data_IF_671383464402
#
_entry.id   IF_671383464402
#
_cell.length_a   1.000
_cell.length_b   1.000
_cell.length_c   1.000
_cell.angle_alpha   90.00
_cell.angle_beta   90.00
_cell.angle_gamma   90.00
#
_symmetry.space_group_name_H-M   'P 1'
#
loop_
_entity.id
_entity.type
_entity.pdbx_description
1 polymer ?
#
# COMPACT_ATOMS: atom_id res chain seq x y z
N UNK A 1 1.96 -32.82 90.48
CA UNK A 1 2.62 -33.44 89.52
C UNK A 1 2.05 -34.38 89.06
N UNK A 2 1.38 -34.57 87.27
CA UNK A 2 1.73 -35.35 86.35
C UNK A 2 1.36 -34.60 85.02
N UNK A 3 2.47 -34.62 84.27
CA UNK A 3 2.33 -34.37 82.69
C UNK A 3 1.83 -35.41 81.84
N UNK A 4 0.76 -34.57 81.21
CA UNK A 4 0.55 -35.56 80.16
C UNK A 4 1.19 -34.51 78.52
N UNK A 5 2.23 -35.68 78.03
CA UNK A 5 2.20 -35.14 76.37
C UNK A 5 0.96 -35.65 75.78
N UNK A 6 0.86 -34.89 74.78
CA UNK A 6 0.23 -35.24 74.01
C UNK A 6 0.78 -35.01 72.15
N UNK A 7 1.55 -36.29 71.83
CA UNK A 7 1.84 -35.97 70.45
C UNK A 7 0.87 -36.96 69.83
N UNK A 8 0.54 -35.72 69.35
CA UNK A 8 -0.45 -35.94 67.53
C UNK A 8 0.51 -36.45 66.76
N UNK A 9 0.10 -38.27 66.06
CA UNK A 9 0.80 -38.47 65.04
C UNK A 9 0.04 -37.77 63.72
N UNK A 10 0.79 -37.04 63.51
CA UNK A 10 0.23 -37.18 61.83
C UNK A 10 0.26 -38.29 61.02
N UNK A 11 -0.25 -39.03 60.77
CA UNK A 11 -0.30 -39.79 59.56
C UNK A 11 0.32 -39.68 58.05
N UNK A 12 1.32 -40.37 57.51
CA UNK A 12 1.88 -39.73 56.31
C UNK A 12 0.78 -39.99 54.84
N UNK A 13 -0.33 -40.56 55.17
CA UNK A 13 -1.56 -40.89 54.47
C UNK A 13 -2.16 -39.93 53.83
N UNK A 14 -2.74 -39.04 55.00
CA UNK A 14 -3.55 -37.72 54.82
C UNK A 14 -2.95 -36.88 53.90
N UNK A 15 -1.59 -36.57 54.19
CA UNK A 15 -0.84 -35.73 52.69
C UNK A 15 -0.41 -36.47 51.47
N UNK A 16 -0.39 -37.91 51.18
CA UNK A 16 -0.27 -37.96 50.26
C UNK A 16 -2.00 -38.02 49.16
N UNK A 17 -3.22 -37.93 50.14
CA UNK A 17 -4.21 -38.20 49.44
C UNK A 17 -4.30 -36.66 48.99
N UNK A 18 -4.31 -35.41 50.51
CA UNK A 18 -4.25 -34.17 49.86
C UNK A 18 -3.25 -33.67 48.32
N UNK A 19 -2.37 -34.36 48.25
CA UNK A 19 -1.36 -34.24 46.70
C UNK A 19 -2.13 -34.59 45.76
N UNK A 20 -2.59 -35.86 45.51
CA UNK A 20 -3.01 -36.93 45.02
C UNK A 20 -4.53 -35.98 44.23
N UNK A 21 -5.42 -35.37 45.20
CA UNK A 21 -6.32 -34.53 44.76
C UNK A 21 -6.24 -33.44 44.38
N UNK A 22 -5.34 -32.63 44.29
CA UNK A 22 -4.26 -31.45 43.77
C UNK A 22 -4.09 -31.62 42.47
N UNK A 23 -3.06 -32.54 42.40
CA UNK A 23 -2.69 -33.17 40.71
C UNK A 23 -3.56 -33.50 40.07
N UNK A 24 -4.76 -34.57 40.76
CA UNK A 24 -5.98 -34.84 39.58
C UNK A 24 -6.67 -33.82 39.36
N UNK A 25 -7.04 -32.68 39.88
CA UNK A 25 -7.78 -31.20 39.74
C UNK A 25 -7.24 -30.65 38.81
N UNK A 26 -5.75 -30.16 39.13
CA UNK A 26 -4.96 -29.39 38.04
C UNK A 26 -5.30 -30.77 36.69
N UNK A 27 -4.84 -31.61 36.22
CA UNK A 27 -4.97 -32.37 34.91
C UNK A 27 -6.20 -32.72 34.75
N UNK A 28 -7.29 -32.24 35.10
CA UNK A 28 -8.84 -32.21 35.12
C UNK A 28 -9.31 -30.83 34.26
N UNK A 29 -8.48 -30.13 35.01
CA UNK A 29 -8.32 -28.60 34.72
C UNK A 29 -7.54 -28.27 33.16
N UNK A 30 -6.79 -29.00 33.41
CA UNK A 30 -5.98 -28.43 32.25
C UNK A 30 -6.51 -29.11 30.68
N UNK A 31 -6.80 -30.42 30.92
CA UNK A 31 -7.38 -31.16 29.98
C UNK A 31 -8.89 -30.33 29.66
N UNK A 32 -10.05 -29.59 30.50
CA UNK A 32 -11.06 -29.10 29.91
C UNK A 32 -10.57 -27.43 29.37
N UNK A 33 -9.40 -26.71 29.65
CA UNK A 33 -9.08 -26.00 29.19
C UNK A 33 -8.39 -26.27 27.17
N UNK A 34 -7.36 -27.17 27.93
CA UNK A 34 -7.17 -27.40 26.38
C UNK A 34 -8.36 -27.92 24.97
N UNK A 35 -9.61 -28.83 26.10
CA UNK A 35 -10.58 -29.39 25.01
C UNK A 35 -11.35 -27.76 24.68
N UNK A 36 -11.40 -26.59 25.38
CA UNK A 36 -12.06 -25.40 25.14
C UNK A 36 -11.30 -24.93 23.96
N UNK A 37 -10.05 -24.64 24.65
CA UNK A 37 -9.01 -24.25 23.21
C UNK A 37 -9.21 -24.94 21.73
N UNK A 38 -8.80 -25.96 21.86
CA UNK A 38 -9.63 -26.79 20.81
C UNK A 38 -10.74 -26.92 20.31
N UNK A 39 -11.93 -26.42 20.76
CA UNK A 39 -12.92 -26.41 20.10
C UNK A 39 -13.09 -24.90 19.35
N UNK A 40 -11.96 -23.63 19.44
CA UNK A 40 -11.66 -22.67 18.65
C UNK A 40 -11.13 -22.16 17.83
N UNK A 41 -10.06 -23.93 17.47
CA UNK A 41 -9.19 -23.59 16.84
C UNK A 41 -8.96 -25.02 15.64
N UNK A 42 -10.52 -25.46 15.73
CA UNK A 42 -10.30 -26.30 13.93
C UNK A 42 -10.30 -24.67 13.09
N UNK A 43 -9.08 -24.43 12.92
CA UNK A 43 -8.85 -23.51 11.68
C UNK A 43 -8.54 -24.70 10.76
N UNK A 44 -10.33 -24.39 10.15
CA UNK A 44 -10.35 -25.31 8.35
C UNK A 44 -8.99 -24.39 7.31
N UNK A 45 -7.86 -25.24 7.26
CA UNK A 45 -7.26 -24.86 5.92
C UNK A 45 -7.91 -25.02 4.79
N UNK A 46 -8.53 -24.21 4.26
CA UNK A 46 -9.17 -23.99 3.21
C UNK A 46 -7.91 -23.69 1.83
N UNK A 47 -8.34 -24.85 1.42
CA UNK A 47 -7.12 -24.89 0.47
C UNK A 47 -7.60 -24.47 -0.92
N UNK A 48 -6.86 -23.17 -1.37
CA UNK A 48 -6.89 -22.50 -2.59
C UNK A 48 -7.39 -22.87 -3.66
N UNK A 49 -7.04 -24.20 -4.43
CA UNK A 49 -7.14 -25.10 -5.14
C UNK A 49 -8.38 -26.19 -5.65
N UNK A 50 -9.81 -25.73 -4.24
CA UNK A 50 -10.59 -26.64 -4.58
C UNK A 50 -11.79 -25.90 -5.68
N UNK A 51 -11.87 -26.64 -6.72
CA UNK A 51 -12.64 -26.24 -7.92
C UNK A 51 -14.07 -25.62 -7.66
N UNK A 52 -14.32 -25.92 -6.47
CA UNK A 52 -16.08 -26.00 -6.02
C UNK A 52 -16.32 -24.81 -5.24
N UNK A 53 -15.29 -23.94 -5.27
CA UNK A 53 -15.86 -22.83 -3.81
C UNK A 53 -16.29 -21.85 -4.65
N UNK A 54 -17.98 -21.89 -4.43
CA UNK A 54 -18.60 -20.71 -4.73
C UNK A 54 -18.27 -19.76 -3.58
N UNK A 55 -18.27 -18.23 -4.87
CA UNK A 55 -18.23 -17.14 -4.03
C UNK A 55 -19.50 -16.87 -3.68
N UNK A 56 -19.75 -16.38 -1.83
CA UNK A 56 -21.42 -16.23 -1.44
C UNK A 56 -21.58 -14.98 -2.46
N UNK A 57 -22.26 -15.18 -3.14
CA UNK A 57 -23.16 -13.87 -3.64
C UNK A 57 -23.27 -12.40 -3.14
N UNK A 58 -22.37 -11.76 -3.31
CA UNK A 58 -22.65 -10.34 -2.45
C UNK A 58 -23.83 -9.80 -2.91
N UNK A 59 -24.14 -9.20 -1.54
CA UNK A 59 -25.76 -8.61 -1.98
C UNK A 59 -25.28 -7.48 -2.21
N UNK A 60 -25.70 -7.25 -3.28
CA UNK A 60 -25.59 -6.07 -4.85
C UNK A 60 -26.63 -4.68 -3.91
N UNK A 61 -26.15 -4.36 -3.18
CA UNK A 61 -26.23 -3.07 -2.48
C UNK A 61 -26.13 -2.23 -4.20
N UNK A 62 -26.73 -1.86 -5.11
CA UNK A 62 -26.97 -0.99 -6.52
C UNK A 62 -25.68 0.10 -5.72
N UNK A 63 -24.48 -0.36 -5.85
CA UNK A 63 -23.12 0.71 -5.59
C UNK A 63 -22.95 1.46 -7.20
N UNK A 64 -23.37 2.88 -7.24
CA UNK A 64 -23.26 3.79 -7.90
C UNK A 64 -21.52 3.46 -8.96
N UNK A 65 -21.87 2.88 -10.24
CA UNK A 65 -20.59 3.19 -10.71
C UNK A 65 -20.05 4.78 -10.71
N UNK A 66 -18.75 4.73 -10.60
CA UNK A 66 -18.36 6.09 -10.98
C UNK A 66 -18.53 6.47 -12.62
N UNK A 67 -19.01 7.76 -12.45
CA UNK A 67 -19.18 8.22 -13.97
C UNK A 67 -17.83 8.09 -14.82
N UNK A 68 -17.60 7.99 -15.93
CA UNK A 68 -16.82 7.64 -17.10
C UNK A 68 -17.19 8.89 -18.03
N UNK A 69 -15.78 9.09 -18.70
CA UNK A 69 -15.74 9.97 -19.70
C UNK A 69 -15.36 11.57 -19.65
N UNK A 70 -14.84 12.20 -20.68
CA UNK A 70 -14.31 13.82 -20.46
C UNK A 70 -15.24 14.34 -19.80
N UNK A 71 -14.65 15.38 -18.94
CA UNK A 71 -15.11 16.27 -17.73
C UNK A 71 -15.49 15.52 -16.63
N UNK A 72 -15.92 13.84 -16.53
CA UNK A 72 -16.11 13.18 -15.34
C UNK A 72 -14.30 13.38 -14.44
N UNK A 73 -14.42 12.93 -13.57
CA UNK A 73 -13.25 12.90 -12.67
C UNK A 73 -12.60 11.40 -12.37
N UNK A 74 -11.38 11.32 -12.67
CA UNK A 74 -11.08 10.17 -13.05
C UNK A 74 -11.08 8.86 -11.65
N UNK A 75 -10.54 7.60 -11.72
CA UNK A 75 -10.41 6.77 -10.87
C UNK A 75 -9.24 6.37 -10.80
N UNK A 76 -8.45 6.19 -9.75
CA UNK A 76 -6.86 5.82 -9.01
C UNK A 76 -7.19 4.64 -8.65
N UNK A 77 -6.20 3.77 -8.97
CA UNK A 77 -6.10 2.43 -8.06
C UNK A 77 -4.93 2.82 -7.30
N UNK A 78 -4.56 2.00 -5.91
CA UNK A 78 -3.74 2.46 -4.91
C UNK A 78 -3.31 0.99 -4.77
N UNK A 79 -2.27 1.43 -4.75
CA UNK A 79 -0.96 -0.11 -4.31
C UNK A 79 -0.44 0.21 -2.95
N UNK A 80 -0.89 0.10 -1.76
CA UNK A 80 -0.14 0.70 -0.24
C UNK A 80 0.37 -0.60 -0.01
N UNK A 81 1.85 -0.78 0.41
CA UNK A 81 2.73 -1.65 0.67
C UNK A 81 3.68 -1.39 2.16
N UNK A 82 3.57 -2.14 3.08
CA UNK A 82 4.16 -2.06 4.02
C UNK A 82 4.72 -3.62 4.93
N UNK A 83 5.74 -3.25 5.53
CA UNK A 83 6.13 -4.55 6.03
C UNK A 83 6.17 -4.53 7.57
N UNK A 84 7.01 -5.32 8.56
CA UNK A 84 6.75 -5.86 9.89
C UNK A 84 6.51 -4.55 10.25
N UNK A 85 5.36 -4.23 11.22
CA UNK A 85 5.82 -2.96 12.48
C UNK A 85 4.34 -1.90 11.52
N UNK A 86 3.93 -1.84 10.36
CA UNK A 86 3.57 -1.03 9.20
C UNK A 86 2.10 -1.12 9.41
N UNK A 87 1.39 -2.23 10.00
CA UNK A 87 0.31 -2.29 9.92
C UNK A 87 -0.66 -0.99 10.18
N UNK A 88 -0.27 -0.39 11.49
CA UNK A 88 -1.35 0.61 11.90
C UNK A 88 -0.43 1.86 10.66
N UNK A 89 0.62 1.81 9.88
CA UNK A 89 1.11 3.03 9.32
C UNK A 89 -0.02 3.31 7.80
N UNK A 90 -0.13 1.94 7.01
CA UNK A 90 -0.97 1.17 6.05
C UNK A 90 -2.14 1.64 6.61
N UNK A 91 -2.86 1.93 7.36
CA UNK A 91 -4.25 2.20 7.99
C UNK A 91 -4.60 3.28 7.89
N UNK A 92 -3.37 3.93 8.66
CA UNK A 92 -3.34 5.48 8.34
C UNK A 92 -3.32 6.19 6.98
N UNK A 93 -2.55 5.88 6.25
CA UNK A 93 -1.83 5.88 4.89
C UNK A 93 -3.54 5.78 4.01
N UNK A 94 -4.15 4.87 4.63
CA UNK A 94 -5.49 4.34 3.15
C UNK A 94 -6.64 5.16 3.44
N UNK A 95 -6.31 5.36 5.02
CA UNK A 95 -8.19 6.56 5.71
C UNK A 95 -7.71 7.97 4.84
N UNK A 96 -6.27 8.43 4.76
CA UNK A 96 -5.66 9.66 4.65
C UNK A 96 -6.28 9.78 2.98
N UNK A 97 -6.24 8.63 2.04
CA UNK A 97 -6.13 8.40 0.76
C UNK A 97 -8.06 7.97 0.00
N UNK A 98 -8.42 7.93 0.93
CA UNK A 98 -9.30 7.35 0.55
C UNK A 98 -10.73 8.31 -0.05
N UNK A 99 -11.41 7.47 -0.96
CA UNK A 99 -12.40 8.17 -1.38
C UNK A 99 -13.29 6.54 -2.21
N UNK A 100 -14.39 6.69 -2.21
CA UNK A 100 -15.34 5.62 -2.75
C UNK A 100 -15.30 5.50 -4.17
N UNK A 101 -14.67 6.23 -4.92
CA UNK A 101 -14.63 5.97 -6.59
C UNK A 101 -13.64 5.27 -7.04
N UNK A 102 -12.39 5.40 -6.28
CA UNK A 102 -10.87 4.91 -6.12
C UNK A 102 -10.97 3.59 -6.11
N UNK A 103 -9.89 2.59 -6.23
CA UNK A 103 -9.99 1.55 -5.58
C UNK A 103 -8.21 1.04 -5.02
N UNK A 104 -8.72 0.47 -3.94
CA UNK A 104 -7.60 0.36 -2.64
C UNK A 104 -6.90 -1.38 -2.71
N UNK A 105 -5.48 -1.43 -2.94
CA UNK A 105 -5.54 -3.04 -2.87
C UNK A 105 -3.64 -2.32 -1.66
N UNK A 106 -4.11 -3.19 -0.76
CA UNK A 106 -3.30 -3.24 0.34
C UNK A 106 -2.51 -5.04 0.72
N UNK A 107 -1.01 -4.70 0.65
CA UNK A 107 0.07 -5.30 0.59
C UNK A 107 0.95 -5.29 2.32
N UNK A 108 1.13 -6.28 2.95
CA UNK A 108 1.66 -6.02 3.94
C UNK A 108 3.07 -7.34 3.40
N UNK A 109 4.39 -7.84 3.25
CA UNK A 109 5.28 -7.89 2.76
C UNK A 109 5.08 -9.73 3.73
N UNK A 110 6.11 -10.69 3.53
CA UNK A 110 6.37 -11.44 4.06
C UNK A 110 7.28 -11.53 5.77
N UNK A 111 7.80 -9.84 5.58
CA UNK A 111 8.08 -9.79 7.17
C UNK A 111 6.96 -9.40 8.10
N UNK A 112 6.11 -8.73 7.59
CA UNK A 112 4.69 -8.60 8.47
C UNK A 112 3.89 -10.60 9.44
N UNK A 113 4.00 -10.25 10.48
CA UNK A 113 2.96 -11.65 10.83
C UNK A 113 1.94 -11.81 10.40
N UNK A 114 1.73 -12.92 10.90
CA UNK A 114 0.21 -13.37 10.58
C UNK A 114 -1.00 -12.63 11.01
N UNK A 115 -0.43 -12.15 12.50
CA UNK A 115 -1.42 -11.55 13.13
C UNK A 115 -1.62 -9.99 12.58
N UNK A 116 -0.82 -9.64 12.33
CA UNK A 116 -0.40 -7.87 11.43
C UNK A 116 -1.48 -8.15 10.38
N UNK A 117 -1.58 -9.17 9.44
CA UNK A 117 -2.24 -9.38 8.25
C UNK A 117 -3.51 -9.74 8.68
N UNK A 118 -3.69 -10.43 9.37
CA UNK A 118 -4.97 -10.61 9.97
C UNK A 118 -5.89 -9.18 10.52
N UNK A 119 -5.28 -8.92 11.29
CA UNK A 119 -5.88 -7.32 12.01
C UNK A 119 -5.77 -6.30 10.83
N UNK A 120 -5.30 -6.47 10.09
CA UNK A 120 -5.36 -5.26 8.60
C UNK A 120 -6.67 -5.66 8.00
N UNK A 121 -6.63 -7.01 7.59
CA UNK A 121 -7.83 -7.50 6.96
C UNK A 121 -9.09 -7.44 7.96
N UNK A 122 -9.02 -7.33 9.23
CA UNK A 122 -10.44 -7.39 9.58
C UNK A 122 -10.81 -5.92 10.39
N UNK A 123 -9.93 -5.02 10.35
CA UNK A 123 -9.86 -3.29 10.31
C UNK A 123 -10.87 -3.24 8.89
N UNK A 124 -10.11 -3.51 7.98
CA UNK A 124 -11.07 -3.34 6.56
C UNK A 124 -12.21 -3.26 6.18
N UNK A 125 -12.57 -4.70 7.12
CA UNK A 125 -14.34 -5.13 7.02
C UNK A 125 -14.88 -4.74 8.33
N UNK A 126 -14.08 -3.90 9.23
CA UNK A 126 -14.97 -3.24 10.22
C UNK A 126 -15.72 -1.60 10.13
N UNK A 127 -14.89 -1.44 8.90
CA UNK A 127 -15.37 0.44 8.38
C UNK A 127 -16.63 0.20 7.48
N UNK A 128 -17.25 1.18 8.29
CA UNK A 128 -18.38 1.14 7.57
C UNK A 128 -18.21 1.11 5.71
N UNK A 129 -17.68 2.31 5.56
CA UNK A 129 -17.18 2.99 4.23
C UNK A 129 -17.28 2.00 3.17
N UNK A 130 -15.76 1.16 3.80
CA UNK A 130 -15.05 -0.11 3.03
C UNK A 130 -16.16 -0.74 2.75
N UNK A 131 -16.79 -1.21 4.03
CA UNK A 131 -17.41 -2.50 3.67
C UNK A 131 -18.80 -2.04 2.58
N UNK A 132 -19.47 -0.94 2.66
CA UNK A 132 -20.11 -0.33 1.88
C UNK A 132 -19.98 -0.12 0.42
N UNK A 133 -18.79 0.20 0.25
CA UNK A 133 -18.52 0.67 -1.31
C UNK A 133 -17.46 -0.38 -1.99
N UNK A 134 -17.15 -1.48 -0.82
CA UNK A 134 -16.54 -3.17 -1.38
C UNK A 134 -15.56 -2.35 -2.11
N UNK A 135 -14.33 -1.31 -2.44
CA UNK A 135 -13.41 -0.92 -3.05
C UNK A 135 -11.71 -0.87 -2.51
N UNK A 136 -11.91 -1.82 -1.31
CA UNK A 136 -10.69 -1.61 -0.81
C UNK A 136 -10.19 -3.34 -0.40
N UNK A 137 -9.39 -3.62 -0.78
CA UNK A 137 -9.04 -5.51 -0.58
C UNK A 137 -7.35 -5.38 -0.15
N UNK A 138 -7.42 -6.70 0.71
CA UNK A 138 -6.16 -6.97 1.47
C UNK A 138 -5.65 -8.38 0.69
N UNK A 139 -4.25 -8.16 0.45
CA UNK A 139 -3.45 -9.51 -0.39
C UNK A 139 -2.93 -10.19 1.38
N UNK A 140 -3.89 -11.67 0.93
CA UNK A 140 -3.85 -12.42 2.01
C UNK A 140 -2.55 -13.06 2.53
N UNK A 141 -1.71 -13.04 1.86
CA UNK A 141 -0.43 -14.08 1.38
C UNK A 141 1.24 -12.47 1.12
N UNK A 142 1.13 -12.58 2.07
CA UNK A 142 2.43 -11.15 1.97
C UNK A 142 3.81 -12.53 0.59
N UNK A 143 3.86 -11.49 0.37
CA UNK A 143 5.46 -11.70 -0.97
C UNK A 143 6.81 -11.62 -0.09
N UNK A 144 7.85 -12.73 -0.20
CA UNK A 144 9.02 -11.93 0.11
C UNK A 144 9.21 -11.10 -0.97
N UNK A 145 10.47 -9.84 -0.32
CA UNK A 145 10.33 -8.34 -0.57
C UNK A 145 11.98 -7.89 -0.21
N UNK A 146 12.76 -7.54 -1.00
CA UNK A 146 13.76 -6.39 -0.82
C UNK A 146 13.46 -5.36 -1.63
N UNK A 147 13.12 -3.89 -0.98
CA UNK A 147 12.90 -2.88 -1.99
C UNK A 147 14.19 -2.29 -2.68
N UNK A 148 15.58 -2.73 -2.35
CA UNK A 148 16.36 -2.11 -3.45
C UNK A 148 16.69 -3.63 -4.54
N UNK A 149 15.65 -4.51 -4.32
CA UNK A 149 15.63 -5.62 -5.68
C UNK A 149 14.99 -5.82 -6.82
N UNK A 150 14.94 -6.58 -7.63
CA UNK A 150 14.16 -7.15 -8.38
C UNK A 150 12.71 -7.66 -7.79
N UNK A 151 12.46 -8.14 -6.69
CA UNK A 151 11.43 -8.74 -6.01
C UNK A 151 10.41 -7.60 -5.51
N UNK A 152 10.94 -6.10 -5.50
CA UNK A 152 10.03 -4.75 -5.19
C UNK A 152 9.45 -4.53 -6.77
N UNK A 153 9.75 -4.84 -7.88
CA UNK A 153 9.10 -4.57 -9.48
C UNK A 153 8.50 -5.54 -9.50
N UNK A 154 9.01 -7.10 -9.33
CA UNK A 154 7.62 -8.43 -9.00
C UNK A 154 6.26 -7.82 -8.72
N UNK A 155 6.99 -7.72 -6.91
CA UNK A 155 5.34 -7.18 -6.14
C UNK A 155 4.59 -5.83 -6.41
N UNK A 156 4.86 -5.20 -7.36
CA UNK A 156 4.25 -4.01 -7.90
C UNK A 156 3.29 -4.26 -9.05
N UNK A 157 3.96 -5.20 -10.28
CA UNK A 157 3.31 -6.12 -10.94
C UNK A 157 2.18 -7.15 -10.52
N UNK A 158 2.45 -7.65 -9.46
CA UNK A 158 2.00 -8.35 -8.84
C UNK A 158 0.64 -7.75 -8.41
N UNK A 159 0.60 -6.85 -7.52
CA UNK A 159 -0.33 -5.94 -7.43
C UNK A 159 -1.40 -5.14 -8.04
N UNK A 160 -0.87 -5.14 -9.50
CA UNK A 160 -1.21 -4.43 -10.84
C UNK A 160 -1.82 -5.45 -11.44
N UNK A 161 -1.56 -6.51 -11.51
CA UNK A 161 -2.08 -7.68 -12.19
C UNK A 161 -3.67 -8.28 -11.10
N UNK A 162 -3.44 -8.08 -10.20
CA UNK A 162 -4.95 -8.21 -9.05
C UNK A 162 -5.62 -6.95 -9.06
N UNK A 163 -5.26 -5.56 -9.31
CA UNK A 163 -6.37 -4.71 -9.35
C UNK A 163 -6.95 -4.53 -10.60
N UNK A 164 -6.36 -5.29 -11.70
CA UNK A 164 -7.10 -5.40 -12.93
C UNK A 164 -7.89 -6.25 -13.06
N UNK A 165 -8.06 -7.02 -11.85
CA UNK A 165 -8.99 -7.64 -11.50
C UNK A 165 -10.13 -8.02 -10.88
N UNK A 166 -10.24 -7.22 -10.02
CA UNK A 166 -10.78 -6.86 -8.76
C UNK A 166 -11.33 -5.60 -8.57
N UNK A 167 -11.08 -4.72 -9.45
CA UNK A 167 -12.31 -3.62 -10.00
C UNK A 167 -12.08 -3.60 -11.43
N UNK A 168 -13.30 -2.32 -11.36
CA UNK A 168 -13.72 -1.75 -12.72
C UNK A 168 -12.49 -0.81 -13.48
N UNK A 169 -12.43 -0.57 -14.90
CA UNK A 169 -11.57 0.14 -14.95
C UNK A 169 -11.27 1.41 -14.88
N UNK A 170 -9.68 1.24 -13.79
CA UNK A 170 -9.24 2.46 -12.92
C UNK A 170 -8.53 2.99 -14.45
N UNK A 171 -8.30 4.77 -13.95
CA UNK A 171 -7.37 5.09 -15.22
C UNK A 171 -5.94 5.46 -14.96
N UNK A 172 -5.63 5.60 -13.52
CA UNK A 172 -4.08 5.57 -13.09
C UNK A 172 -3.67 4.34 -11.93
N UNK A 173 -2.59 3.58 -11.92
CA UNK A 173 -1.91 3.09 -10.61
C UNK A 173 -1.11 3.98 -9.79
N UNK A 174 -1.29 3.98 -8.52
CA UNK A 174 -0.20 5.17 -7.66
C UNK A 174 0.11 3.80 -6.90
N UNK A 175 1.48 3.73 -6.57
CA UNK A 175 2.18 2.69 -5.98
C UNK A 175 2.60 3.69 -4.35
N UNK A 176 2.39 3.03 -3.50
CA UNK A 176 2.67 3.96 -1.49
C UNK A 176 3.13 3.10 -0.89
N UNK A 177 4.17 3.26 -0.57
CA UNK A 177 4.42 2.48 1.17
C UNK A 177 4.18 3.54 2.14
N UNK A 178 4.21 2.48 3.22
CA UNK A 178 3.81 2.73 4.85
C UNK A 178 4.70 4.28 5.17
N UNK A 179 5.77 4.59 4.39
CA UNK A 179 6.28 5.76 4.47
C UNK A 179 5.85 6.83 4.12
N UNK A 180 4.64 6.62 3.11
CA UNK A 180 4.35 7.95 2.26
C UNK A 180 3.43 8.65 2.55
N UNK A 181 2.75 9.47 2.28
CA UNK A 181 1.79 10.27 2.92
C UNK A 181 0.69 11.31 1.80
N UNK A 182 -0.31 12.08 1.95
CA UNK A 182 -0.56 12.50 0.71
C UNK A 182 -0.53 13.92 1.11
N UNK A 183 -0.30 15.17 0.65
CA UNK A 183 0.00 16.24 0.31
C UNK A 183 -1.53 17.02 0.00
N UNK A 184 -2.68 16.68 -0.25
CA UNK A 184 -3.51 17.05 -1.30
C UNK A 184 -4.95 16.01 -0.58
N UNK A 185 -5.92 16.65 -0.76
CA UNK A 185 -7.18 15.29 -0.63
C UNK A 185 -7.37 14.90 -1.40
N UNK A 186 -8.42 13.77 -1.42
CA UNK A 186 -8.80 13.20 -2.56
C UNK A 186 -9.70 13.89 -3.70
N UNK A 187 -10.81 14.56 -3.10
CA UNK A 187 -11.20 15.77 -4.14
C UNK A 187 -10.04 16.74 -4.44
N UNK A 188 -9.14 16.85 -4.08
CA UNK A 188 -8.19 17.71 -4.71
C UNK A 188 -7.22 17.19 -6.11
N UNK A 189 -7.08 15.82 -5.76
CA UNK A 189 -6.53 15.00 -6.57
C UNK A 189 -6.78 14.67 -7.78
N UNK A 190 -8.62 14.19 -7.42
CA UNK A 190 -9.71 14.28 -8.72
C UNK A 190 -9.52 15.22 -9.16
N UNK A 191 -9.69 16.58 -8.97
CA UNK A 191 -10.14 18.00 -9.69
C UNK A 191 -8.20 18.00 -10.41
N UNK A 192 -7.53 17.92 -9.76
CA UNK A 192 -6.26 18.27 -10.50
C UNK A 192 -6.10 17.62 -12.15
N UNK A 193 -6.20 16.24 -11.85
CA UNK A 193 -6.05 15.10 -12.88
C UNK A 193 -7.48 15.15 -13.77
N UNK A 194 -8.46 15.67 -14.01
CA UNK A 194 -9.50 15.53 -14.21
C UNK A 194 -9.08 16.35 -15.65
N UNK A 195 -8.83 16.99 -15.83
CA UNK A 195 -7.91 17.62 -17.29
C UNK A 195 -6.70 16.99 -17.64
N UNK A 196 -6.42 16.13 -16.83
CA UNK A 196 -5.08 15.38 -17.62
C UNK A 196 -5.36 14.10 -18.39
N UNK A 197 -4.57 13.83 -19.87
CA UNK A 197 -5.08 13.45 -20.77
C UNK A 197 -4.61 11.74 -19.78
N UNK A 198 -5.73 10.49 -19.86
CA UNK A 198 -5.62 9.48 -19.04
C UNK A 198 -4.71 8.27 -19.78
N UNK A 199 -4.15 8.54 -20.46
CA UNK A 199 -3.18 7.64 -21.18
C UNK A 199 -1.59 8.53 -20.63
N UNK A 200 -1.46 9.61 -20.30
CA UNK A 200 -0.02 10.03 -19.19
C UNK A 200 0.26 9.35 -18.20
N UNK A 201 1.51 8.98 -18.04
CA UNK A 201 2.13 8.63 -17.20
C UNK A 201 3.23 9.29 -16.99
N UNK A 202 2.84 9.57 -15.47
CA UNK A 202 4.08 10.52 -14.32
C UNK A 202 5.24 9.76 -13.50
N UNK A 203 6.69 9.85 -14.56
CA UNK A 203 7.61 9.52 -13.94
C UNK A 203 9.01 9.74 -14.22
N UNK A 204 9.64 10.16 -13.42
CA UNK A 204 10.77 11.24 -13.66
C UNK A 204 11.59 9.82 -14.51
N UNK A 205 12.78 10.35 -15.41
CA UNK A 205 13.61 9.57 -16.24
C UNK A 205 14.60 10.25 -16.22
N UNK A 206 16.35 9.85 -16.35
CA UNK A 206 16.88 10.10 -17.52
C UNK A 206 17.96 8.74 -18.30
N UNK A 207 18.72 9.08 -19.61
CA UNK A 207 19.66 7.86 -19.55
C UNK A 207 20.07 7.46 -18.50
N UNK A 208 20.74 6.34 -18.27
CA UNK A 208 21.65 5.86 -17.75
C UNK A 208 22.76 6.14 -18.18
N UNK A 209 24.06 6.51 -17.90
CA UNK A 209 25.36 6.52 -18.59
C UNK A 209 26.43 6.00 -17.36
N UNK A 210 26.06 4.58 -16.89
CA UNK A 210 26.87 3.71 -15.92
C UNK A 210 27.20 3.13 -16.91
N UNK A 211 28.02 2.55 -17.26
CA UNK A 211 28.75 1.31 -18.62
C UNK A 211 29.07 0.03 -17.79
N UNK A 212 28.61 0.12 -16.12
CA UNK A 212 28.71 -1.64 -15.31
C UNK A 212 27.13 -1.30 -14.73
N UNK A 213 26.84 -2.47 -14.32
CA UNK A 213 25.64 -2.68 -12.82
C UNK A 213 26.46 -3.68 -12.07
N UNK A 214 26.25 -3.69 -10.73
CA UNK A 214 26.67 -4.57 -10.20
C UNK A 214 25.75 -5.73 -10.04
N UNK A 215 25.85 -7.10 -10.16
CA UNK A 215 25.10 -8.50 -10.28
C UNK A 215 24.91 -8.51 -9.18
N UNK A 216 23.42 -8.51 -7.89
CA UNK A 216 22.83 -9.06 -6.71
C UNK A 216 22.05 -10.69 -7.60
N UNK A 217 22.02 -10.99 -5.93
CA UNK A 217 20.73 -11.98 -5.83
C UNK A 217 20.03 -12.11 -5.17
N UNK A 218 18.78 -11.80 -5.53
CA UNK A 218 17.77 -11.12 -4.83
C UNK A 218 17.16 -12.84 -4.40
N UNK A 219 17.15 -13.55 -3.24
CA UNK A 219 16.44 -14.38 -3.11
C UNK A 219 14.84 -14.60 -2.58
N UNK A 220 14.62 -13.32 -2.18
CA UNK A 220 13.31 -13.42 -2.18
C UNK A 220 12.39 -13.52 -3.67
N UNK A 221 13.07 -13.63 -4.62
CA UNK A 221 12.06 -14.29 -5.38
C UNK A 221 12.12 -15.77 -5.78
N UNK A 222 12.65 -16.89 -5.06
CA UNK A 222 12.74 -17.84 -4.82
C UNK A 222 12.33 -18.48 -3.24
N UNK A 223 11.92 -17.67 -2.56
CA UNK A 223 11.83 -18.06 -1.02
C UNK A 223 10.49 -17.51 -0.62
N UNK A 224 9.51 -17.78 0.38
CA UNK A 224 8.58 -17.04 0.88
C UNK A 224 8.88 -16.08 2.36
N UNK A 225 10.31 -15.81 2.59
CA UNK A 225 10.45 -15.42 3.89
C UNK A 225 11.19 -13.95 3.31
N UNK A 226 11.19 -13.14 3.98
CA UNK A 226 12.41 -11.78 3.98
C UNK A 226 13.65 -11.81 3.65
N UNK A 227 14.25 -11.96 3.03
CA UNK A 227 16.12 -12.60 3.03
C UNK A 227 16.49 -10.76 2.22
N UNK A 228 17.66 -10.36 3.02
CA UNK A 228 18.30 -9.41 2.13
C UNK A 228 19.55 -9.90 1.01
N UNK A 229 19.52 -8.64 0.21
CA UNK A 229 20.14 -9.06 -1.18
C UNK A 229 21.29 -9.25 -1.02
N UNK A 230 22.04 -10.31 -2.12
CA UNK A 230 23.43 -11.08 -1.75
C UNK A 230 24.07 -10.17 -3.05
N UNK A 231 25.03 -9.14 -3.05
CA UNK A 231 26.15 -8.82 -3.48
C UNK A 231 26.86 -9.84 -4.06
N UNK A 232 26.65 -9.62 -5.33
CA UNK A 232 27.99 -10.42 -6.05
C UNK A 232 29.43 -9.53 -6.75
N UNK A 233 30.40 -10.24 -6.77
CA UNK A 233 31.78 -9.36 -7.25
C UNK A 233 31.65 -8.94 -8.19
N UNK A 234 30.61 -9.55 -9.17
CA UNK A 234 30.90 -9.70 -11.04
C UNK A 234 30.17 -8.26 -10.92
N UNK A 235 30.49 -8.06 -12.18
CA UNK A 235 29.54 -6.38 -12.80
C UNK A 235 28.99 -7.02 -14.37
N UNK A 236 28.16 -6.68 -14.79
CA UNK A 236 27.55 -7.21 -15.84
C UNK A 236 27.79 -5.36 -16.97
N UNK A 237 28.35 -5.31 -18.45
CA UNK A 237 27.87 -4.59 -19.19
C UNK A 237 26.80 -3.72 -19.57
N UNK A 238 26.74 -2.32 -19.45
CA UNK A 238 25.26 -2.18 -20.50
C UNK A 238 24.80 -2.96 -21.53
N UNK A 239 23.74 -3.18 -21.34
CA UNK A 239 22.58 -3.77 -23.34
C UNK A 239 22.98 -2.88 -24.22
N UNK A 240 23.00 -3.85 -25.41
CA UNK A 240 23.51 -2.88 -26.60
C UNK A 240 21.87 -3.07 -27.07
N UNK A 241 20.89 -3.93 -26.60
CA UNK A 241 19.75 -4.57 -27.57
C UNK A 241 18.48 -3.08 -27.27
N UNK A 242 18.83 -2.48 -26.04
CA UNK A 242 18.27 -1.41 -25.43
C UNK A 242 18.76 0.04 -24.50
N UNK A 243 18.44 1.01 -24.69
CA UNK A 243 18.53 2.01 -23.54
C UNK A 243 18.38 1.99 -22.52
N UNK A 244 19.44 1.94 -21.28
CA UNK A 244 18.43 1.77 -19.90
C UNK A 244 18.65 3.53 -19.22
N UNK A 245 17.64 3.34 -18.83
CA UNK A 245 16.47 4.57 -18.37
C UNK A 245 16.66 4.69 -16.60
N UNK A 246 16.80 5.64 -15.64
CA UNK A 246 16.78 5.37 -14.37
C UNK A 246 15.68 6.92 -13.93
N UNK A 247 14.82 6.38 -12.88
CA UNK A 247 13.92 7.75 -11.95
C UNK A 247 13.61 7.17 -10.76
N UNK A 248 12.87 7.92 -10.34
CA UNK A 248 12.35 7.58 -8.91
C UNK A 248 11.64 6.16 -9.29
N UNK A 249 11.83 5.50 -8.01
CA UNK A 249 10.81 4.09 -7.94
C UNK A 249 9.50 4.48 -7.91
N UNK A 250 8.79 5.84 -7.34
CA UNK A 250 7.52 5.81 -6.86
C UNK A 250 7.13 7.02 -7.86
N UNK A 251 5.81 6.19 -8.81
CA UNK A 251 5.32 6.95 -10.24
C UNK A 251 3.90 6.57 -10.35
N UNK A 252 3.28 7.80 -10.76
CA UNK A 252 1.92 7.38 -11.42
C UNK A 252 1.60 7.22 -12.58
N UNK A 253 0.91 5.60 -12.68
CA UNK A 253 1.51 4.85 -14.41
C UNK A 253 -0.50 4.54 -14.85
N UNK A 254 -0.12 4.99 -15.97
CA UNK A 254 -1.56 4.89 -17.19
C UNK A 254 -1.95 3.33 -17.03
N UNK A 255 -3.30 3.49 -16.90
CA UNK A 255 -3.68 1.90 -17.00
C UNK A 255 -3.35 1.07 -18.61
N UNK A 256 -3.07 2.14 -19.79
CA UNK A 256 -2.60 1.44 -20.50
C UNK A 256 -1.29 0.89 -20.18
N UNK A 257 -0.42 1.54 -20.10
CA UNK A 257 1.15 1.33 -19.51
C UNK A 257 1.35 0.11 -18.64
N UNK A 258 0.30 -0.29 -17.60
CA UNK A 258 0.61 -1.09 -16.49
C UNK A 258 -0.05 -2.36 -17.37
N UNK A 259 -1.10 -2.06 -17.95
CA UNK A 259 -1.73 -3.20 -18.75
C UNK A 259 -0.30 -3.78 -19.79
N UNK A 260 0.45 -3.09 -20.13
CA UNK A 260 1.33 -3.28 -21.23
C UNK A 260 2.64 -4.20 -20.61
N UNK A 261 2.48 -3.59 -19.44
CA UNK A 261 4.33 -4.20 -18.42
C UNK A 261 3.56 -5.69 -17.82
N UNK A 262 2.11 -5.72 -17.77
CA UNK A 262 1.60 -7.13 -16.87
C UNK A 262 1.38 -8.07 -18.00
N UNK A 263 0.79 -7.97 -18.97
CA UNK A 263 -0.01 -8.79 -19.77
C UNK A 263 1.76 -8.78 -21.20
N UNK A 264 1.76 -8.36 -21.01
CA UNK A 264 3.47 -8.21 -21.78
C UNK A 264 3.10 -8.54 -23.58
N UNK A 265 2.27 -7.95 -23.87
CA UNK A 265 1.75 -8.35 -25.60
C UNK A 265 3.23 -8.03 -26.76
N UNK A 266 4.04 -7.51 -26.18
CA UNK A 266 5.62 -7.48 -26.84
C UNK A 266 6.50 -8.44 -25.69
N UNK A 267 7.29 -8.51 -26.49
CA UNK A 267 8.76 -9.29 -25.58
C UNK A 267 9.52 -8.82 -24.41
N UNK A 268 9.92 -7.04 -24.86
CA UNK A 268 10.71 -5.96 -24.18
C UNK A 268 10.16 -6.47 -23.04
N UNK A 269 8.87 -6.30 -22.60
CA UNK A 269 8.69 -5.97 -20.63
C UNK A 269 9.37 -7.27 -19.79
N UNK A 270 9.16 -8.29 -20.65
CA UNK A 270 9.34 -9.78 -20.23
C UNK A 270 11.53 -9.92 -20.24
N UNK A 271 11.79 -9.44 -21.18
CA UNK A 271 13.21 -8.83 -21.50
C UNK A 271 13.78 -8.36 -20.60
N UNK A 272 13.23 -7.35 -20.08
CA UNK A 272 13.74 -6.48 -19.08
C UNK A 272 13.41 -7.21 -17.38
N UNK A 273 12.51 -7.93 -17.91
CA UNK A 273 12.28 -8.19 -16.22
C UNK A 273 13.37 -9.38 -15.75
N UNK A 274 13.90 -10.30 -17.03
CA UNK A 274 15.12 -11.18 -17.08
C UNK A 274 16.23 -10.47 -17.20
N UNK A 275 16.60 -9.03 -17.79
CA UNK A 275 17.78 -8.20 -17.75
C UNK A 275 17.64 -7.76 -15.69
N UNK A 276 16.59 -7.21 -15.15
CA UNK A 276 16.66 -6.52 -13.86
C UNK A 276 16.59 -7.45 -12.77
N UNK A 277 16.47 -9.11 -13.22
CA UNK A 277 16.63 -10.00 -12.22
C UNK A 277 17.84 -9.66 -11.07
N UNK A 278 18.69 -9.91 -11.73
CA UNK A 278 20.26 -9.73 -10.50
C UNK A 278 20.78 -7.84 -10.77
N UNK A 279 19.87 -6.81 -10.62
CA UNK A 279 20.43 -5.98 -10.85
C UNK A 279 19.54 -4.82 -9.39
N UNK A 280 20.24 -4.38 -8.73
CA UNK A 280 20.10 -3.63 -7.38
C UNK A 280 18.99 -2.30 -8.06
N UNK A 281 18.10 -1.97 -7.29
CA UNK A 281 17.23 -0.49 -7.77
C UNK A 281 16.56 -1.14 -8.91
N UNK A 282 16.10 -2.31 -9.59
CA UNK A 282 15.29 -2.32 -10.10
C UNK A 282 14.16 -1.72 -10.68
N UNK A 283 13.88 -1.35 -9.55
CA UNK A 283 12.66 -0.57 -9.23
C UNK A 283 12.40 1.49 -9.92
N UNK A 284 13.89 1.39 -9.67
CA UNK A 284 14.47 2.69 -10.58
C UNK A 284 14.45 2.84 -11.75
N UNK A 285 14.68 1.52 -12.62
CA UNK A 285 15.08 1.29 -13.91
C UNK A 285 13.86 0.68 -14.48
N UNK A 286 12.83 -0.67 -14.26
CA UNK A 286 12.24 -1.14 -15.05
C UNK A 286 11.46 -0.43 -15.68
N UNK A 287 10.62 0.50 -14.88
CA UNK A 287 9.29 1.30 -16.45
C UNK A 287 9.87 2.14 -17.03
N UNK A 288 10.82 2.67 -16.06
CA UNK A 288 11.84 3.82 -17.10
C UNK A 288 12.18 3.45 -18.63
N UNK A 289 12.75 2.30 -18.25
CA UNK A 289 13.62 1.81 -19.72
C UNK A 289 12.38 0.78 -20.22
N UNK A 290 11.48 0.44 -19.71
CA UNK A 290 10.28 0.14 -20.42
C UNK A 290 9.64 1.11 -21.46
N UNK A 291 9.14 2.06 -21.14
CA UNK A 291 8.79 2.92 -21.44
C UNK A 291 9.55 3.74 -22.09
N UNK A 292 10.23 3.82 -22.27
CA UNK A 292 11.52 4.58 -23.26
C UNK A 292 12.04 3.96 -24.91
N UNK A 293 11.91 2.63 -24.28
CA UNK A 293 12.38 1.73 -25.25
C UNK A 293 10.81 1.27 -25.87
N UNK A 294 9.82 1.29 -25.66
CA UNK A 294 8.32 1.31 -26.38
C UNK A 294 8.03 2.17 -27.13
N UNK A 295 7.77 2.14 -28.51
CA UNK A 295 7.29 3.23 -29.60
C UNK A 295 6.16 4.15 -29.20
N UNK A 296 4.97 2.67 -28.66
CA UNK A 296 3.75 3.26 -28.53
C UNK A 296 3.48 4.57 -27.31
N UNK A 297 4.67 4.35 -26.22
CA UNK A 297 4.90 5.04 -24.97
C UNK A 297 5.42 6.43 -24.77
N UNK A 298 6.55 6.76 -25.88
CA UNK A 298 7.22 7.59 -26.10
C UNK A 298 6.67 9.66 -25.86
N UNK A 299 5.63 9.32 -26.27
CA UNK A 299 4.91 10.85 -26.01
C UNK A 299 3.67 10.60 -24.90
N UNK A 300 3.56 9.61 -24.24
CA UNK A 300 2.81 9.38 -23.07
C UNK A 300 3.43 9.74 -21.78
N UNK A 301 4.67 9.99 -21.89
CA UNK A 301 5.41 10.23 -19.92
C UNK A 301 5.94 11.87 -20.09
N UNK A 302 5.28 12.42 -18.75
CA UNK A 302 5.70 13.33 -18.21
C UNK A 302 6.92 13.06 -16.90
N UNK A 303 7.68 13.97 -17.19
CA UNK A 303 9.43 13.80 -16.46
C UNK A 303 9.19 14.48 -15.37
N UNK A 304 8.09 13.84 -14.27
CA UNK A 304 8.15 14.14 -12.96
C UNK A 304 7.41 13.51 -12.36
N UNK A 305 7.45 12.87 -11.10
CA UNK A 305 6.98 12.53 -9.83
C UNK A 305 5.78 12.70 -9.66
N UNK A 306 5.59 13.80 -9.55
CA UNK A 306 4.14 14.51 -8.29
C UNK A 306 4.94 14.07 -7.21
N UNK A 307 5.78 13.72 -6.46
CA UNK A 307 6.02 13.53 -5.34
C UNK A 307 7.34 14.44 -4.37
N UNK A 308 6.99 14.57 -3.14
CA UNK A 308 7.78 15.20 -2.82
C UNK A 308 8.98 14.71 -1.28
N UNK A 309 10.42 14.46 -1.45
CA UNK A 309 10.53 14.26 -0.55
C UNK A 309 10.78 14.75 0.75
N UNK A 310 10.63 14.15 2.19
CA UNK A 310 10.32 14.43 3.22
C UNK A 310 11.70 15.02 3.81
N UNK A 311 12.31 16.76 4.25
CA UNK A 311 13.23 16.99 4.60
C UNK A 311 14.08 16.67 5.90
N UNK A 312 14.84 16.01 5.98
CA UNK A 312 15.48 15.65 6.81
C UNK A 312 15.71 16.20 8.28
N UNK A 313 15.61 15.81 9.51
CA UNK A 313 15.34 16.51 10.89
C UNK A 313 16.11 17.11 11.21
N UNK A 314 17.38 18.08 10.31
CA UNK A 314 19.14 18.28 10.58
C UNK A 314 18.83 19.38 11.29
N UNK A 315 17.90 19.95 12.68
CA UNK A 315 18.18 20.62 12.98
C UNK A 315 17.14 21.93 12.84
N UNK A 316 16.38 21.94 11.54
CA UNK A 316 15.69 22.47 10.84
C UNK A 316 14.50 22.56 12.11
N UNK A 317 13.75 23.86 11.90
CA UNK A 317 12.12 24.03 12.88
C UNK A 317 11.43 23.24 11.66
N UNK A 318 10.49 22.52 12.91
CA UNK A 318 9.45 21.85 12.47
C UNK A 318 8.38 22.73 11.42
N UNK A 319 8.53 24.00 11.81
CA UNK A 319 7.32 24.91 10.73
C UNK A 319 8.01 24.35 9.70
N UNK A 320 9.35 25.23 9.14
CA UNK A 320 9.74 25.74 8.10
C UNK A 320 9.87 23.92 7.06
N UNK A 321 10.04 23.00 7.78
CA UNK A 321 9.86 21.71 7.36
C UNK A 321 8.64 21.61 6.59
N UNK A 322 7.18 21.89 7.64
CA UNK A 322 5.99 21.37 7.26
C UNK A 322 5.77 22.50 5.89
N UNK A 323 6.09 23.95 5.73
CA UNK A 323 5.89 24.74 4.74
C UNK A 323 6.54 24.36 4.02
N UNK A 324 8.28 23.61 3.56
CA UNK A 324 8.32 23.33 2.32
C UNK A 324 7.29 22.21 2.10
N UNK A 325 6.96 21.12 2.63
CA UNK A 325 6.12 20.26 1.72
C UNK A 325 4.75 20.69 1.50
N UNK A 326 3.88 21.68 2.09
CA UNK A 326 2.36 21.95 1.86
C UNK A 326 2.44 23.05 0.46
N UNK A 327 3.85 23.49 0.34
CA UNK A 327 4.34 24.45 -0.72
C UNK A 327 4.78 23.92 -2.12
N UNK A 328 5.27 22.99 -1.71
CA UNK A 328 6.21 21.90 -3.01
C UNK A 328 5.06 22.14 -4.35
N UNK A 329 3.43 21.66 -3.69
CA UNK A 329 2.65 21.75 -4.92
C UNK A 329 2.61 20.09 -5.84
N UNK A 330 3.39 19.23 -4.77
CA UNK A 330 3.24 17.93 -4.99
C UNK A 330 2.37 17.08 -4.44
N UNK A 331 1.48 16.10 -4.96
CA UNK A 331 -0.02 15.38 -4.51
C UNK A 331 0.93 14.42 -3.03
N UNK A 332 2.34 13.97 -3.50
CA UNK A 332 2.48 12.91 -2.17
C UNK A 332 3.64 13.42 -1.77
N UNK A 333 4.01 13.42 -0.66
CA UNK A 333 5.44 13.47 0.07
C UNK A 333 5.57 11.73 0.59
N UNK A 334 7.01 11.11 0.66
CA UNK A 334 7.54 10.24 1.19
C UNK A 334 8.69 10.27 1.86
N UNK A 335 8.93 8.90 2.71
CA UNK A 335 10.39 9.01 3.37
C UNK A 335 10.04 9.74 5.23
N UNK A 336 8.56 9.80 5.84
CA UNK A 336 8.32 10.06 6.67
C UNK A 336 8.84 8.34 7.93
N UNK A 337 9.75 9.13 8.33
CA UNK A 337 10.24 8.09 9.76
C UNK A 337 9.04 7.97 11.11
N UNK A 338 9.95 8.70 11.91
CA UNK A 338 9.12 8.80 13.25
C UNK A 338 8.27 10.36 13.31
N UNK A 339 7.66 10.81 12.44
CA UNK A 339 7.22 12.55 12.34
C UNK A 339 6.00 12.30 12.45
N UNK A 340 5.45 12.10 13.35
CA UNK A 340 4.42 11.54 13.64
C UNK A 340 3.45 13.00 14.14
N UNK A 341 4.24 14.09 14.90
CA UNK A 341 3.25 15.26 15.09
C UNK A 341 3.46 16.05 13.33
N UNK A 342 4.07 16.10 12.33
CA UNK A 342 4.11 16.00 11.17
C UNK A 342 3.30 15.78 10.52
N UNK A 343 2.86 14.26 10.59
CA UNK A 343 1.77 13.67 9.55
C UNK A 343 0.57 14.15 10.46
N UNK A 344 0.60 14.31 11.78
CA UNK A 344 -0.89 14.60 12.58
C UNK A 344 -1.30 16.43 12.14
N UNK A 345 -0.05 17.46 11.78
CA UNK A 345 -0.64 18.35 11.43
C UNK A 345 -0.81 18.58 10.29
N UNK A 346 -0.38 17.27 8.77
CA UNK A 346 -1.37 17.68 7.73
C UNK A 346 -2.74 16.96 7.53
N UNK A 347 -2.47 15.83 8.35
CA UNK A 347 -4.00 15.59 9.06
C UNK A 347 -4.53 16.53 9.20
N UNK A 348 -4.51 17.45 10.17
CA UNK A 348 -5.60 18.29 10.79
C UNK A 348 -5.59 19.98 9.61
N UNK A 349 -4.42 20.02 9.22
CA UNK A 349 -4.65 21.44 8.40
C UNK A 349 -4.78 21.14 6.66
N UNK A 350 -4.14 20.23 6.20
CA UNK A 350 -4.43 20.11 4.69
C UNK A 350 -5.34 18.98 4.39
N UNK A 351 -5.89 18.11 4.97
CA UNK A 351 -6.70 16.53 5.09
C UNK A 351 -7.89 16.58 5.65
N UNK A 352 -7.92 18.06 6.38
CA UNK A 352 -8.94 18.24 7.53
C UNK A 352 -9.73 16.27 8.27
N UNK A 353 -8.44 15.75 8.32
CA UNK A 353 -8.90 14.32 8.31
C UNK A 353 -9.41 14.33 10.34
N UNK A 354 -10.48 13.92 10.63
CA UNK A 354 -10.35 13.57 11.79
C UNK A 354 -9.95 12.38 12.27
N UNK A 355 -9.23 12.15 14.21
CA UNK A 355 -8.45 11.30 14.33
C UNK A 355 -8.48 10.00 13.62
N UNK A 356 -9.75 9.19 13.84
CA UNK A 356 -10.31 8.16 13.83
C UNK A 356 -10.94 8.01 12.59
N UNK A 357 -11.36 8.86 11.45
CA UNK A 357 -12.08 8.97 10.10
C UNK A 357 -11.04 8.90 9.29
N UNK A 358 -11.94 8.91 7.87
CA UNK A 358 -10.87 8.61 6.23
C UNK A 358 -11.23 10.34 6.10
N UNK A 359 -10.52 10.46 5.16
CA UNK A 359 -10.57 11.89 4.46
C UNK A 359 -12.15 12.47 4.31
N UNK A 360 -12.15 13.89 4.63
CA UNK A 360 -13.97 14.22 4.34
C UNK A 360 -13.92 14.75 2.49
N UNK A 361 -14.71 14.19 1.96
CA UNK A 361 -14.61 14.89 0.61
C UNK A 361 -16.06 15.42 0.04
N UNK A 362 -16.76 15.88 -0.78
CA UNK A 362 -18.06 16.00 -1.04
C UNK A 362 -19.08 14.90 -1.53
N UNK A 363 -18.37 13.73 -1.65
CA UNK A 363 -19.36 12.47 -1.23
C UNK A 363 -19.57 12.05 -0.35
N UNK A 364 -19.21 12.52 0.65
CA UNK A 364 -19.37 12.73 2.03
C UNK A 364 -21.19 12.79 2.59
N UNK A 365 -22.04 12.22 2.98
CA UNK A 365 -23.32 12.75 3.55
C UNK A 365 -22.92 13.24 4.99
N UNK A 366 -22.78 14.63 5.20
CA UNK A 366 -23.07 14.79 6.43
C UNK A 366 -23.89 15.10 7.20
N UNK A 367 -23.98 14.41 8.36
CA UNK A 367 -24.90 13.94 9.33
C UNK A 367 -24.72 14.88 10.82
N UNK A 368 -25.22 15.47 11.54
CA UNK A 368 -24.61 15.26 13.04
C UNK A 368 -24.36 14.29 13.66
N UNK A 369 -23.11 13.99 14.12
CA UNK A 369 -22.48 12.51 14.74
C UNK A 369 -23.11 12.94 16.15
N UNK A 370 -23.08 11.69 17.07
CA UNK A 370 -23.74 11.63 18.31
C UNK A 370 -23.27 12.64 19.31
N UNK A 371 -21.84 13.37 19.37
CA UNK A 371 -21.44 14.43 19.93
C UNK A 371 -21.85 16.04 19.49
N UNK A 372 -22.64 15.79 18.15
CA UNK A 372 -22.65 17.15 17.57
C UNK A 372 -21.89 17.55 16.41
N UNK A 373 -20.63 16.73 16.38
CA UNK A 373 -19.43 17.33 15.27
C UNK A 373 -20.00 16.82 14.02
N UNK A 374 -19.80 17.28 12.96
CA UNK A 374 -20.34 16.76 11.76
C UNK A 374 -19.19 16.18 11.10
N UNK A 375 -20.03 14.58 11.50
CA UNK A 375 -19.70 12.87 10.64
C UNK A 375 -19.35 12.90 8.98
N UNK A 376 -18.33 12.53 8.51
CA UNK A 376 -18.73 11.70 7.06
C UNK A 376 -19.13 10.53 7.43
N UNK A 377 -20.47 10.75 6.76
CA UNK A 377 -21.10 9.23 6.73
C UNK A 377 -21.49 9.15 4.66
N UNK A 378 -21.54 7.35 5.14
CA UNK A 378 -22.28 7.11 3.71
C UNK A 378 -22.87 7.23 2.79
N UNK A 379 -23.08 7.55 1.57
CA UNK A 379 -24.01 8.25 0.77
C UNK A 379 -24.20 9.42 0.30
N UNK A 380 -23.35 10.07 0.19
CA UNK A 380 -23.24 10.78 -0.89
C UNK A 380 -22.79 10.41 -2.27
N UNK A 381 -22.95 11.75 -3.13
CA UNK A 381 -22.49 11.73 -4.54
C UNK A 381 -20.88 11.05 -4.91
N UNK A 382 -20.66 10.18 -5.06
CA UNK A 382 -18.83 9.94 -5.49
C UNK A 382 -18.56 10.81 -6.72
N UNK A 383 -19.62 11.21 -7.61
CA UNK A 383 -18.45 11.77 -9.19
C UNK A 383 -18.70 13.53 -7.94
N UNK A 384 -18.86 14.16 -7.31
CA UNK A 384 -18.67 15.16 -6.32
C UNK A 384 -17.62 15.23 -6.34
N UNK A 385 -16.76 16.45 -6.50
CA UNK A 385 -15.10 16.68 -6.30
C UNK A 385 -15.34 18.37 -5.76
N UNK A 386 -15.08 18.69 -4.47
CA UNK A 386 -14.67 19.95 -4.33
C UNK A 386 -13.22 20.44 -4.07
N UNK A 387 -12.99 21.09 -5.12
CA UNK A 387 -11.52 21.92 -5.31
C UNK A 387 -11.42 22.40 -4.24
N UNK A 388 -10.32 22.71 -3.38
CA UNK A 388 -9.33 23.20 -2.47
C UNK A 388 -8.49 24.27 -2.93
N UNK A 389 -7.39 24.96 -1.89
CA UNK A 389 -6.34 25.36 -2.35
C UNK A 389 -4.99 24.65 -2.66
N UNK A 390 -5.02 23.45 -1.70
CA UNK A 390 -3.94 22.57 -2.65
C UNK A 390 -4.00 22.03 -3.82
N UNK A 391 -5.49 21.63 -4.41
CA UNK A 391 -5.72 20.80 -5.71
C UNK A 391 -5.76 22.28 -6.63
N UNK A 392 -5.93 23.33 -6.65
CA UNK A 392 -5.46 24.10 -7.15
C UNK A 392 -4.34 24.87 -7.77
N UNK A 393 -3.59 24.53 -6.92
CA UNK A 393 -1.44 24.54 -6.95
C UNK A 393 -1.11 23.00 -7.66
N UNK A 394 -1.94 22.02 -7.44
CA UNK A 394 -1.77 20.63 -7.94
C UNK A 394 -2.02 21.25 -9.62
N UNK A 395 -3.27 21.40 -9.91
CA UNK A 395 -3.58 21.80 -11.17
C UNK A 395 -2.85 22.85 -12.10
N UNK A 396 -2.39 23.47 -11.63
CA UNK A 396 -1.49 24.69 -11.83
C UNK A 396 -0.32 23.69 -12.18
N UNK A 397 0.43 23.02 -11.63
CA UNK A 397 1.74 22.34 -11.64
C UNK A 397 1.08 21.19 -12.90
N UNK A 398 -0.16 20.33 -13.07
CA UNK A 398 -0.48 19.67 -14.05
C UNK A 398 -0.47 20.26 -15.23
N UNK A 399 -1.42 21.22 -15.59
CA UNK A 399 -1.47 22.39 -16.98
C UNK A 399 0.04 22.97 -17.22
N UNK A 400 1.12 22.95 -16.14
CA UNK A 400 2.42 23.58 -16.41
C UNK A 400 3.50 22.09 -17.33
N UNK A 401 2.97 20.92 -16.34
CA UNK A 401 3.67 19.63 -17.11
C UNK A 401 3.26 19.32 -18.37
N UNK A 402 2.18 19.40 -18.51
CA UNK A 402 0.85 18.69 -19.82
C UNK A 402 0.95 19.45 -20.99
N UNK A 403 1.12 21.28 -20.43
CA UNK A 403 1.16 22.18 -21.29
C UNK A 403 2.63 22.21 -21.90
N UNK A 404 3.70 22.29 -21.28
CA UNK A 404 4.98 22.18 -22.23
C UNK A 404 5.19 20.88 -22.75
N UNK A 405 4.33 21.45 -24.30
CA UNK A 405 4.77 20.40 -25.17
C UNK A 405 5.87 19.28 -25.45
N UNK A 406 5.47 17.58 -25.79
CA UNK A 406 7.07 17.51 -26.57
C UNK A 406 8.70 17.69 -25.96
N UNK A 407 8.58 16.20 -25.31
CA UNK A 407 10.05 15.77 -24.74
C UNK A 407 11.17 16.31 -25.95
N UNK A 408 11.83 17.55 -26.10
CA UNK A 408 12.59 17.78 -27.36
C UNK A 408 14.11 17.07 -26.51
N UNK A 409 14.36 16.23 -25.67
CA UNK A 409 15.29 15.43 -25.60
C UNK A 409 15.13 13.87 -26.10
N UNK A 410 13.82 13.48 -26.91
CA UNK A 410 13.82 12.03 -27.35
C UNK A 410 14.08 12.21 -29.19
N UNK A 411 15.17 12.97 -29.51
CA UNK A 411 15.73 12.90 -30.66
C UNK A 411 17.20 13.43 -30.63
N UNK A 412 17.51 11.93 -30.29
CA UNK A 412 19.18 11.36 -31.12
C UNK A 412 19.70 10.32 -30.38
#
# INVERSE_FOLDING_TARGET
MARSSWLAACSPWSAFATLAAVTTSVLVLSYASSSFLNQHAAYEYDDPYSPDAELPAAATSSLAAPARGPGSPPVFAYYITGGHGDCLRVTRLLKAVYHPRNQYLLHLDAGAGAYERARLASYVRSEQAFLEYGNVHVVGKGDALDGRGPSAVAAVLRGAAILMRVGADWDWLVTLGAADYPLVTQDDLLFAFASVPRDLNFMDHRADSENHHVVVLDQNLLQSTNAEISISSGHREKPDAFELFRGSPWQILSRAFVEHCVAAPENLPRTLLMYFSNTLDAAEFYFQTVMANTPRFRNSTVNHSVRHDVPPPQGEDQQARYDALVSSGAAFAGRFGDDEALLQRIDEEVLRRPLDGVTPGEWCAWGSGEDGAAECSVGGDIDAVRQGAAGRRLASLMAGLVGTGTCDGCKS
#
